data_IF_845733356855
#
_entry.id   IF_845733356855
#
_cell.length_a   1.000
_cell.length_b   1.000
_cell.length_c   1.000
_cell.angle_alpha   90.00
_cell.angle_beta   90.00
_cell.angle_gamma   90.00
#
_symmetry.space_group_name_H-M   'P 1'
#
loop_
_entity.id
_entity.type
_entity.pdbx_description
1 polymer ?
#
# COMPACT_ATOMS: atom_id res chain seq x y z
N UNK A 1 10.63 -6.95 -45.92
CA UNK A 1 10.32 -6.05 -45.28
C UNK A 1 8.68 -6.38 -46.44
N UNK A 2 8.93 -7.43 -46.71
CA UNK A 2 7.40 -8.06 -47.33
C UNK A 2 6.97 -8.73 -46.29
N UNK A 3 7.45 -9.39 -45.49
CA UNK A 3 6.81 -10.67 -44.78
C UNK A 3 6.27 -9.59 -43.45
N UNK A 4 6.93 -9.06 -43.02
CA UNK A 4 6.64 -8.27 -42.20
C UNK A 4 4.71 -7.17 -42.69
N UNK A 5 5.07 -6.51 -43.85
CA UNK A 5 3.71 -6.24 -44.31
C UNK A 5 2.52 -7.43 -44.36
N UNK A 6 2.94 -8.69 -44.86
CA UNK A 6 1.69 -9.52 -44.43
C UNK A 6 1.20 -10.14 -43.09
N UNK A 7 2.27 -9.99 -42.42
CA UNK A 7 1.96 -10.25 -41.35
C UNK A 7 1.04 -8.75 -40.43
N UNK A 8 1.25 -8.13 -40.74
CA UNK A 8 0.33 -6.64 -40.38
C UNK A 8 -0.86 -6.97 -40.93
N UNK A 9 -1.41 -7.29 -42.32
CA UNK A 9 -2.57 -7.59 -43.27
C UNK A 9 -3.45 -8.65 -42.61
N UNK A 10 -2.52 -9.68 -41.86
CA UNK A 10 -3.09 -11.27 -41.64
C UNK A 10 -3.31 -10.68 -40.10
N UNK A 11 -3.09 -9.82 -39.52
CA UNK A 11 -3.03 -9.47 -38.29
C UNK A 11 -4.67 -8.45 -38.05
N UNK A 12 -4.78 -7.91 -38.67
CA UNK A 12 -6.24 -6.93 -39.31
C UNK A 12 -7.10 -8.09 -39.91
N UNK A 13 -7.16 -9.29 -40.47
CA UNK A 13 -8.20 -10.23 -40.64
C UNK A 13 -8.34 -11.39 -39.63
N UNK A 14 -7.13 -11.03 -38.37
CA UNK A 14 -7.80 -11.84 -37.42
C UNK A 14 -8.36 -11.25 -37.14
N UNK A 15 -8.06 -9.51 -36.50
CA UNK A 15 -8.93 -8.82 -35.52
C UNK A 15 -10.78 -9.16 -36.40
N UNK A 16 -10.61 -9.47 -37.50
CA UNK A 16 -12.04 -9.35 -38.32
C UNK A 16 -12.26 -10.85 -38.38
N UNK A 17 -11.92 -11.61 -37.31
CA UNK A 17 -12.79 -13.05 -37.05
C UNK A 17 -12.36 -13.87 -38.15
N UNK A 18 -11.28 -13.60 -38.76
CA UNK A 18 -11.31 -14.37 -39.90
C UNK A 18 -10.72 -15.74 -39.91
N UNK A 19 -11.59 -16.98 -39.83
CA UNK A 19 -10.89 -18.21 -38.86
C UNK A 19 -10.03 -18.95 -40.57
N UNK A 20 -9.82 -18.45 -41.11
CA UNK A 20 -9.14 -19.21 -42.46
C UNK A 20 -7.46 -18.40 -42.14
N UNK A 21 -7.49 -17.45 -42.32
CA UNK A 21 -6.30 -16.65 -41.54
C UNK A 21 -6.07 -17.06 -40.34
N UNK A 22 -6.50 -17.01 -39.23
CA UNK A 22 -6.67 -17.80 -37.64
C UNK A 22 -6.06 -19.12 -38.14
N UNK A 23 -5.85 -20.44 -38.92
CA UNK A 23 -5.83 -21.16 -39.50
C UNK A 23 -4.02 -20.93 -40.38
N UNK A 24 -3.93 -20.19 -41.31
CA UNK A 24 -2.55 -20.09 -41.62
C UNK A 24 -1.74 -19.93 -40.95
N UNK A 25 -1.78 -18.77 -39.62
CA UNK A 25 -1.01 -18.46 -38.64
C UNK A 25 -0.71 -19.34 -38.31
N UNK A 26 -1.29 -19.99 -37.78
CA UNK A 26 -1.42 -20.86 -36.50
C UNK A 26 -0.47 -22.34 -36.76
N UNK A 27 -0.73 -22.31 -37.90
CA UNK A 27 0.24 -23.60 -38.47
C UNK A 27 1.45 -23.05 -39.51
N UNK A 28 1.87 -21.87 -39.40
CA UNK A 28 2.72 -21.12 -40.25
C UNK A 28 4.10 -20.64 -39.18
N UNK A 29 5.05 -21.41 -39.47
CA UNK A 29 6.42 -21.54 -38.54
C UNK A 29 7.19 -20.69 -38.61
N UNK A 30 6.75 -19.31 -39.88
CA UNK A 30 7.54 -18.29 -39.33
C UNK A 30 6.48 -17.12 -38.87
N UNK A 31 5.32 -17.28 -38.22
CA UNK A 31 4.59 -16.15 -37.87
C UNK A 31 5.23 -15.68 -36.39
N UNK A 32 5.62 -16.52 -35.58
CA UNK A 32 6.35 -16.92 -34.21
C UNK A 32 6.92 -14.78 -34.31
N UNK A 33 7.91 -14.89 -34.88
CA UNK A 33 8.92 -13.50 -34.93
C UNK A 33 8.11 -12.47 -35.15
N UNK A 34 7.08 -11.99 -36.06
CA UNK A 34 6.36 -11.15 -35.94
C UNK A 34 4.84 -10.54 -34.85
N UNK A 35 4.66 -11.88 -34.82
CA UNK A 35 3.49 -11.89 -33.83
C UNK A 35 3.96 -11.19 -32.51
N UNK A 36 5.35 -11.88 -32.00
CA UNK A 36 6.69 -11.19 -30.93
C UNK A 36 6.77 -8.65 -31.32
N UNK A 37 7.41 -9.26 -32.67
CA UNK A 37 7.09 -7.83 -33.15
C UNK A 37 6.14 -6.67 -32.49
N UNK A 38 4.85 -7.52 -33.08
CA UNK A 38 4.00 -6.83 -33.09
C UNK A 38 3.30 -6.42 -31.70
N UNK A 39 3.67 -7.26 -30.70
CA UNK A 39 3.40 -7.08 -29.25
C UNK A 39 4.54 -6.06 -28.76
N UNK A 40 5.83 -6.05 -29.02
CA UNK A 40 6.70 -5.38 -28.30
C UNK A 40 6.32 -3.59 -28.99
N UNK A 41 5.67 -3.52 -29.80
CA UNK A 41 5.53 -2.23 -30.74
C UNK A 41 3.93 -1.95 -29.84
N UNK A 42 3.29 -2.70 -29.48
CA UNK A 42 1.94 -2.18 -29.06
C UNK A 42 2.78 -1.75 -27.10
N UNK A 43 3.80 -2.29 -26.77
CA UNK A 43 4.34 -1.21 -25.65
C UNK A 43 4.78 0.30 -25.61
N UNK A 44 5.18 0.40 -26.88
CA UNK A 44 5.31 2.35 -26.78
C UNK A 44 4.72 3.06 -26.63
N UNK A 45 3.34 2.88 -26.85
CA UNK A 45 2.25 3.70 -26.08
C UNK A 45 2.72 4.31 -24.32
N UNK A 46 2.88 2.85 -24.27
CA UNK A 46 3.49 2.55 -22.39
C UNK A 46 4.11 3.47 -21.94
N UNK A 47 5.32 3.37 -22.91
CA UNK A 47 6.71 4.07 -23.11
C UNK A 47 7.01 5.45 -23.01
N UNK A 48 6.05 5.97 -23.91
CA UNK A 48 5.65 7.67 -24.25
C UNK A 48 5.02 8.16 -22.89
N UNK A 49 3.91 7.21 -22.05
CA UNK A 49 3.10 7.55 -20.63
C UNK A 49 4.19 7.95 -19.26
N UNK A 50 5.47 7.10 -20.05
CA UNK A 50 6.35 6.68 -18.73
C UNK A 50 7.13 8.20 -18.97
N UNK A 51 7.45 8.39 -20.23
CA UNK A 51 8.15 10.05 -20.33
C UNK A 51 7.23 10.82 -19.43
N UNK A 52 6.28 10.96 -19.94
CA UNK A 52 5.64 12.05 -19.18
C UNK A 52 5.68 12.00 -17.61
N UNK A 53 5.76 11.04 -17.16
CA UNK A 53 5.98 10.99 -15.42
C UNK A 53 7.60 11.35 -15.20
N UNK A 54 8.39 11.40 -16.12
CA UNK A 54 9.98 11.68 -15.82
C UNK A 54 10.57 10.77 -16.06
N UNK A 55 10.28 9.07 -16.21
CA UNK A 55 11.01 7.89 -16.62
C UNK A 55 11.49 7.93 -18.17
N UNK A 56 12.10 7.84 -18.58
CA UNK A 56 12.88 8.13 -19.75
C UNK A 56 13.12 6.90 -20.26
N UNK A 57 13.58 5.99 -19.33
CA UNK A 57 13.77 4.30 -19.49
C UNK A 57 12.79 3.30 -19.66
N UNK A 58 11.76 3.88 -19.75
CA UNK A 58 10.36 3.42 -20.19
C UNK A 58 10.35 2.73 -21.25
N UNK A 59 10.70 3.78 -22.24
CA UNK A 59 10.41 3.36 -24.26
C UNK A 59 11.06 2.03 -24.03
N UNK A 60 12.20 1.43 -23.44
CA UNK A 60 12.89 0.61 -23.87
C UNK A 60 12.41 -0.64 -23.41
N UNK A 61 12.02 -0.46 -21.28
CA UNK A 61 11.54 -1.50 -20.86
C UNK A 61 10.02 -1.96 -21.27
N UNK A 62 9.30 -0.74 -21.77
CA UNK A 62 7.78 -1.10 -21.70
C UNK A 62 7.66 -2.47 -22.99
N UNK A 63 8.38 -1.98 -24.17
CA UNK A 63 8.04 -3.23 -25.09
C UNK A 63 8.45 -4.69 -24.42
N UNK A 64 9.91 -4.84 -23.92
CA UNK A 64 10.62 -5.89 -23.71
C UNK A 64 9.24 -6.60 -22.61
N UNK A 65 8.71 -5.46 -21.94
CA UNK A 65 8.14 -6.07 -20.30
C UNK A 65 6.52 -6.66 -20.84
N UNK A 66 6.15 -5.99 -21.79
CA UNK A 66 4.94 -6.24 -22.93
C UNK A 66 5.16 -7.78 -23.43
N UNK A 67 6.34 -8.11 -23.78
CA UNK A 67 6.50 -9.26 -24.76
C UNK A 67 6.59 -10.04 -23.46
N UNK A 68 7.00 -9.83 -22.49
CA UNK A 68 7.07 -11.19 -21.55
C UNK A 68 5.75 -11.42 -21.07
N UNK A 69 4.85 -10.04 -20.89
CA UNK A 69 3.41 -10.09 -19.75
C UNK A 69 2.96 -10.95 -20.96
N UNK A 70 3.18 -10.98 -22.72
CA UNK A 70 1.80 -11.83 -23.43
C UNK A 70 2.14 -13.21 -23.45
N UNK A 71 3.58 -13.43 -22.84
CA UNK A 71 3.94 -14.65 -22.68
C UNK A 71 3.24 -15.62 -21.48
N UNK A 72 3.37 -14.93 -20.54
CA UNK A 72 2.65 -14.73 -19.29
C UNK A 72 0.78 -15.04 -19.36
N UNK A 73 0.57 -14.28 -20.02
CA UNK A 73 -0.91 -14.29 -19.94
C UNK A 73 -1.12 -14.96 -21.33
N UNK A 74 -0.80 -15.45 -22.50
CA UNK A 74 -1.06 -16.43 -23.44
C UNK A 74 -1.47 -18.11 -22.10
N UNK A 75 0.05 -17.81 -21.34
CA UNK A 75 0.07 -19.61 -20.48
C UNK A 75 -1.35 -19.65 -20.33
N UNK A 76 -1.49 -18.39 -19.21
CA UNK A 76 -2.99 -18.74 -18.39
C UNK A 76 -3.82 -19.14 -19.47
N UNK A 77 -4.14 -18.34 -20.42
CA UNK A 77 -5.37 -18.83 -21.32
C UNK A 77 -5.34 -20.09 -22.30
N UNK A 78 -3.72 -20.44 -22.21
CA UNK A 78 -3.83 -21.80 -22.44
C UNK A 78 -4.11 -22.94 -21.59
N UNK A 79 -3.36 -22.81 -20.60
CA UNK A 79 -4.03 -23.70 -19.07
C UNK A 79 -5.51 -23.36 -18.79
N UNK A 80 -6.09 -22.67 -19.02
CA UNK A 80 -7.48 -22.30 -18.93
C UNK A 80 -8.10 -23.18 -19.73
N UNK A 81 -7.97 -22.78 -21.22
CA UNK A 81 -8.30 -23.71 -22.29
C UNK A 81 -8.17 -24.90 -22.60
N UNK A 82 -6.85 -25.70 -22.11
CA UNK A 82 -6.61 -26.86 -21.84
C UNK A 82 -7.42 -27.68 -20.58
N UNK A 83 -7.64 -27.06 -19.27
CA UNK A 83 -8.47 -27.69 -18.38
C UNK A 83 -10.17 -27.62 -18.82
N UNK A 84 -10.08 -26.83 -20.03
CA UNK A 84 -11.82 -27.08 -20.56
C UNK A 84 -11.55 -27.91 -22.05
N UNK A 85 -10.59 -29.03 -21.81
CA UNK A 85 -10.60 -30.10 -22.96
C UNK A 85 -9.95 -29.33 -24.28
N UNK A 86 -9.21 -27.91 -24.37
CA UNK A 86 -9.09 -28.04 -25.63
C UNK A 86 -7.23 -28.95 -26.11
N UNK A 87 -6.98 -28.59 -27.37
CA UNK A 87 -6.16 -29.84 -27.55
C UNK A 87 -5.11 -29.16 -28.20
N UNK A 88 -4.68 -27.53 -28.88
CA UNK A 88 -4.23 -26.82 -29.26
C UNK A 88 -2.64 -26.86 -28.78
N UNK A 89 -2.09 -26.25 -29.62
CA UNK A 89 -0.33 -26.14 -28.91
C UNK A 89 -0.53 -24.27 -28.74
N UNK A 90 0.24 -24.59 -27.29
CA UNK A 90 0.56 -22.79 -26.90
C UNK A 90 0.90 -21.86 -27.72
N UNK A 91 2.20 -22.38 -28.93
CA UNK A 91 2.79 -21.27 -29.50
C UNK A 91 1.84 -21.41 -31.09
N UNK A 92 1.00 -22.04 -31.10
CA UNK A 92 -0.21 -21.76 -32.35
C UNK A 92 -1.16 -20.57 -31.44
N UNK A 93 -1.17 -20.74 -30.17
CA UNK A 93 -2.40 -19.81 -29.86
C UNK A 93 -1.45 -18.57 -29.08
N UNK A 94 -0.61 -18.69 -29.12
CA UNK A 94 0.90 -17.13 -28.97
C UNK A 94 0.57 -16.25 -30.46
N UNK A 95 0.71 -17.23 -31.67
CA UNK A 95 1.10 -16.52 -33.06
C UNK A 95 -0.29 -16.17 -33.17
N UNK A 96 -1.42 -16.50 -32.82
CA UNK A 96 -2.86 -15.82 -32.91
C UNK A 96 -2.82 -14.93 -32.27
N UNK A 97 -2.84 -14.60 -30.98
CA UNK A 97 -3.28 -13.80 -30.19
C UNK A 97 -2.11 -12.49 -30.12
N UNK A 98 -0.58 -13.16 -30.73
CA UNK A 98 0.24 -11.98 -30.56
C UNK A 98 -0.07 -10.87 -31.78
N UNK A 99 -0.39 -11.43 -32.90
CA UNK A 99 -1.17 -11.08 -34.18
C UNK A 99 -1.85 -10.12 -34.15
N UNK A 100 -3.05 -10.87 -33.00
CA UNK A 100 -4.29 -9.57 -32.68
C UNK A 100 -4.07 -8.84 -31.72
N UNK A 101 -2.49 -8.25 -31.52
CA UNK A 101 -2.46 -7.73 -30.23
C UNK A 101 -2.11 -6.16 -31.13
N UNK A 102 -2.45 -6.37 -32.21
CA UNK A 102 -2.32 -4.96 -33.07
C UNK A 102 -3.07 -3.96 -32.98
N UNK A 103 -4.47 -4.39 -32.33
CA UNK A 103 -5.83 -3.78 -31.59
C UNK A 103 -4.95 -2.76 -30.74
N UNK A 104 -4.01 -3.07 -29.51
CA UNK A 104 -3.24 -2.81 -28.94
C UNK A 104 -3.38 -1.24 -28.99
N UNK A 105 -2.57 -1.22 -30.63
CA UNK A 105 -1.97 -0.16 -30.65
C UNK A 105 -2.73 1.37 -31.03
N UNK A 106 -3.87 1.22 -31.06
CA UNK A 106 -5.16 2.18 -30.80
C UNK A 106 -5.21 2.62 -29.43
N UNK A 107 -4.45 1.96 -28.50
CA UNK A 107 -4.58 2.86 -27.00
C UNK A 107 -3.54 4.19 -27.04
N UNK A 108 -3.09 4.72 -28.07
CA UNK A 108 -1.83 5.62 -28.01
C UNK A 108 -3.55 6.94 -28.07
N UNK A 109 -4.56 6.73 -29.13
CA UNK A 109 -5.62 7.95 -28.44
C UNK A 109 -6.44 7.90 -26.76
N UNK A 110 -6.24 8.75 -26.01
CA UNK A 110 -6.73 8.84 -25.36
C UNK A 110 -8.33 8.54 -25.06
N UNK A 111 -8.72 8.01 -24.34
CA UNK A 111 -9.82 7.39 -24.11
C UNK A 111 -10.49 6.40 -25.07
N UNK A 112 -10.11 6.03 -25.99
CA UNK A 112 -10.68 5.09 -26.92
C UNK A 112 -10.22 3.74 -26.66
N UNK A 113 -9.22 3.50 -25.84
CA UNK A 113 -8.54 1.93 -25.38
C UNK A 113 -9.42 1.10 -24.56
N UNK A 114 -10.46 1.26 -24.20
CA UNK A 114 -11.41 0.10 -23.50
C UNK A 114 -11.98 -0.20 -24.37
N UNK A 115 -12.62 -0.18 -25.65
CA UNK A 115 -13.54 -0.37 -26.77
C UNK A 115 -12.18 -1.67 -27.51
N UNK A 116 -11.28 -1.43 -27.83
CA UNK A 116 -10.50 -2.07 -28.17
C UNK A 116 -10.08 -3.57 -27.75
N UNK A 117 -9.87 -3.49 -26.19
CA UNK A 117 -9.82 -4.39 -25.28
C UNK A 117 -10.91 -5.07 -25.22
N UNK A 118 -12.40 -4.82 -25.25
CA UNK A 118 -13.50 -5.39 -25.34
C UNK A 118 -13.30 -6.64 -26.53
N UNK A 119 -12.98 -6.07 -27.60
CA UNK A 119 -13.23 -6.50 -28.83
C UNK A 119 -11.76 -7.71 -28.74
N UNK A 120 -10.80 -8.02 -27.95
CA UNK A 120 -9.76 -8.69 -27.62
C UNK A 120 -10.52 -10.15 -27.02
N UNK A 121 -11.60 -9.71 -26.50
CA UNK A 121 -11.80 -11.00 -25.44
C UNK A 121 -12.85 -11.68 -26.82
N UNK A 122 -13.56 -11.20 -27.78
CA UNK A 122 -14.21 -11.75 -28.55
C UNK A 122 -12.96 -12.61 -29.47
N UNK A 123 -11.97 -11.93 -30.53
CA UNK A 123 -11.08 -12.32 -30.84
C UNK A 123 -10.75 -13.58 -30.30
N UNK A 124 -10.22 -13.66 -28.94
CA UNK A 124 -9.85 -14.53 -28.11
C UNK A 124 -10.71 -15.75 -28.36
N UNK A 125 -12.30 -15.97 -28.00
CA UNK A 125 -12.87 -16.57 -28.36
C UNK A 125 -13.01 -17.42 -29.47
N UNK A 126 -12.63 -16.61 -30.26
CA UNK A 126 -12.48 -17.62 -32.03
C UNK A 126 -11.25 -18.08 -32.19
N UNK A 127 -10.14 -17.55 -31.34
CA UNK A 127 -8.68 -17.98 -31.93
C UNK A 127 -8.82 -18.92 -30.82
N UNK A 128 -9.25 -19.36 -29.32
CA UNK A 128 -9.28 -20.81 -28.84
C UNK A 128 -10.79 -21.97 -29.66
N UNK A 129 -11.76 -21.18 -30.32
CA UNK A 129 -12.04 -22.24 -31.14
C UNK A 129 -11.31 -22.96 -32.07
N UNK A 130 -10.95 -21.99 -32.76
CA UNK A 130 -9.91 -22.34 -33.85
C UNK A 130 -8.59 -23.32 -33.86
N UNK A 131 -7.88 -22.93 -32.87
CA UNK A 131 -6.55 -23.07 -32.27
C UNK A 131 -6.69 -24.13 -31.22
N UNK A 132 -7.32 -23.75 -30.20
CA UNK A 132 -7.67 -25.08 -29.19
C UNK A 132 -8.81 -26.42 -28.97
N UNK A 133 -9.57 -25.94 -30.59
CA UNK A 133 -10.42 -26.57 -30.98
C UNK A 133 -11.71 -26.83 -30.19
N UNK A 134 -11.69 -25.75 -29.21
CA UNK A 134 -13.07 -25.85 -27.98
C UNK A 134 -14.24 -25.56 -28.52
N UNK A 135 -15.67 -25.94 -28.27
CA UNK A 135 -16.86 -25.35 -28.47
C UNK A 135 -17.09 -24.37 -28.28
N UNK A 136 -17.81 -23.38 -29.05
CA UNK A 136 -18.15 -22.27 -28.74
C UNK A 136 -18.74 -21.57 -27.27
N UNK A 137 -19.85 -23.10 -26.56
CA UNK A 137 -19.89 -22.45 -25.30
C UNK A 137 -18.14 -22.29 -24.15
N UNK A 138 -17.54 -23.35 -24.61
CA UNK A 138 -16.21 -23.40 -23.66
C UNK A 138 -15.60 -22.41 -23.82
N UNK A 139 -15.47 -22.02 -25.05
CA UNK A 139 -14.32 -20.95 -25.47
C UNK A 139 -15.07 -19.48 -24.87
N UNK A 140 -16.31 -19.98 -24.73
CA UNK A 140 -17.01 -18.16 -24.31
C UNK A 140 -16.60 -18.19 -22.72
N UNK A 141 -16.63 -19.18 -22.01
CA UNK A 141 -16.47 -19.52 -20.87
C UNK A 141 -15.09 -19.52 -20.29
N UNK A 142 -14.17 -19.59 -20.86
CA UNK A 142 -12.28 -19.30 -20.83
C UNK A 142 -11.98 -17.55 -20.92
N UNK A 143 -12.99 -17.39 -21.79
CA UNK A 143 -12.56 -15.97 -22.38
C UNK A 143 -13.65 -15.09 -20.96
N UNK A 144 -14.94 -15.65 -20.37
CA UNK A 144 -15.30 -15.13 -19.34
C UNK A 144 -14.54 -14.95 -18.05
N UNK A 145 -13.92 -16.43 -17.56
CA UNK A 145 -12.93 -16.63 -16.39
C UNK A 145 -11.97 -16.16 -16.46
N UNK A 146 -11.10 -15.66 -17.52
CA UNK A 146 -10.06 -14.45 -17.41
C UNK A 146 -10.31 -13.36 -17.72
N UNK A 147 -11.87 -12.83 -18.13
CA UNK A 147 -12.26 -11.32 -17.42
C UNK A 147 -12.28 -10.96 -16.19
N UNK A 148 -13.34 -11.78 -15.90
CA UNK A 148 -13.70 -12.01 -14.29
C UNK A 148 -12.32 -12.33 -13.32
N UNK A 149 -11.61 -13.11 -13.55
CA UNK A 149 -10.20 -12.58 -13.29
C UNK A 149 -9.03 -11.52 -13.25
N UNK A 150 -9.20 -10.72 -14.34
CA UNK A 150 -9.15 -9.63 -14.10
C UNK A 150 -9.71 -8.44 -13.69
N UNK A 151 -10.96 -8.69 -13.54
CA UNK A 151 -11.85 -7.71 -12.88
C UNK A 151 -11.51 -7.64 -11.56
N UNK A 152 -11.36 -9.09 -10.58
CA UNK A 152 -11.31 -8.94 -9.31
C UNK A 152 -9.82 -8.39 -8.88
N UNK A 153 -9.16 -8.94 -9.73
CA UNK A 153 -7.42 -8.29 -9.41
C UNK A 153 -7.48 -7.05 -9.79
N UNK A 154 -8.24 -6.09 -10.06
CA UNK A 154 -8.31 -4.73 -10.05
C UNK A 154 -9.22 -4.17 -9.23
N UNK A 155 -10.00 -5.01 -8.98
CA UNK A 155 -10.95 -4.62 -7.22
C UNK A 155 -10.00 -4.83 -6.10
N UNK A 156 -9.15 -5.73 -6.30
CA UNK A 156 -8.13 -5.55 -4.85
C UNK A 156 -7.21 -4.47 -5.29
N UNK A 157 -6.59 -4.59 -6.23
CA UNK A 157 -5.52 -3.33 -6.20
C UNK A 157 -6.86 -1.91 -5.59
N UNK A 158 -7.57 -1.58 -6.13
CA UNK A 158 -8.31 -0.55 -6.16
C UNK A 158 -8.76 -0.31 -4.48
N UNK A 159 -9.16 -1.73 -3.76
CA UNK A 159 -9.05 -1.61 -2.05
C UNK A 159 -8.22 -0.94 -1.42
N UNK A 160 -6.71 -2.04 -1.81
CA UNK A 160 -5.38 -1.29 -1.32
C UNK A 160 -5.25 -0.36 -1.37
N UNK A 161 -5.19 0.69 -2.89
CA UNK A 161 -5.20 1.91 -3.02
C UNK A 161 -5.94 2.78 -2.17
N UNK A 162 -7.22 2.06 -1.56
CA UNK A 162 -7.72 3.20 -1.48
C UNK A 162 -7.50 3.44 0.29
N UNK A 163 -7.13 2.02 0.85
CA UNK A 163 -6.62 1.94 2.29
C UNK A 163 -4.99 2.30 2.10
N UNK A 164 -4.21 2.78 1.31
CA UNK A 164 -3.12 3.17 1.34
C UNK A 164 -3.34 4.54 1.72
N UNK A 165 -4.28 5.32 0.65
CA UNK A 165 -4.73 6.57 0.72
C UNK A 165 -5.14 7.08 2.20
N UNK A 166 -6.26 6.21 3.00
CA UNK A 166 -7.06 6.31 4.14
C UNK A 166 -5.36 6.62 5.30
N UNK A 167 -4.31 5.79 4.99
CA UNK A 167 -3.59 5.52 6.00
C UNK A 167 -2.96 6.74 5.88
N UNK A 168 -2.11 6.87 4.87
CA UNK A 168 -1.38 8.16 4.00
C UNK A 168 -2.08 9.90 4.80
N UNK A 169 -3.37 9.59 4.80
CA UNK A 169 -4.30 11.03 5.15
C UNK A 169 -4.15 10.96 7.39
N UNK A 170 -4.51 9.75 7.62
CA UNK A 170 -4.29 9.44 9.05
C UNK A 170 -3.09 9.93 9.20
N UNK A 171 -1.29 9.44 8.75
CA UNK A 171 -0.11 10.06 9.19
C UNK A 171 -0.07 11.38 9.37
N UNK A 172 -0.46 12.23 7.63
CA UNK A 172 -0.44 13.22 7.63
C UNK A 172 -1.18 14.34 8.48
N UNK A 173 -2.03 14.05 8.68
CA UNK A 173 -3.08 14.54 9.92
C UNK A 173 -2.43 14.60 11.29
N UNK A 174 -1.98 13.32 11.64
CA UNK A 174 -0.81 13.24 13.01
C UNK A 174 0.48 14.01 12.86
N UNK A 175 1.15 14.64 11.83
CA UNK A 175 2.58 15.57 11.61
C UNK A 175 2.14 16.51 11.46
N UNK A 176 0.64 17.14 10.88
CA UNK A 176 -0.01 18.63 11.09
C UNK A 176 0.06 18.73 12.38
N UNK A 177 -0.29 18.00 12.99
CA UNK A 177 -0.84 18.26 14.44
C UNK A 177 0.12 18.84 15.29
N UNK A 178 1.24 17.77 14.51
CA UNK A 178 2.39 17.57 15.96
C UNK A 178 3.36 18.86 15.45
N UNK A 179 3.25 19.38 14.50
CA UNK A 179 3.95 20.47 14.00
C UNK A 179 3.03 21.80 14.33
N UNK A 180 2.02 21.98 14.37
CA UNK A 180 1.11 22.59 14.72
C UNK A 180 1.35 23.14 16.08
N UNK A 181 1.61 21.85 17.29
CA UNK A 181 1.65 21.97 18.58
C UNK A 181 2.83 22.11 18.83
N UNK A 182 4.79 21.65 18.16
CA UNK A 182 5.60 22.23 18.10
C UNK A 182 6.09 23.80 17.80
N UNK A 183 5.09 24.58 16.89
CA UNK A 183 5.70 25.65 16.81
C UNK A 183 4.64 26.82 17.88
N UNK A 184 3.59 26.36 18.06
CA UNK A 184 2.88 27.15 19.51
C UNK A 184 3.74 26.93 20.48
N UNK A 185 4.49 25.99 21.18
CA UNK A 185 5.24 25.92 22.18
C UNK A 185 6.91 27.07 22.08
N UNK A 186 7.31 26.85 20.52
CA UNK A 186 8.08 27.74 20.64
C UNK A 186 7.91 29.17 20.43
N UNK A 187 7.03 29.79 20.44
CA UNK A 187 6.71 31.06 20.23
C UNK A 187 6.05 31.94 22.19
N UNK A 188 6.46 30.80 22.47
CA UNK A 188 6.46 30.96 24.07
C UNK A 188 7.74 32.63 24.48
N UNK A 189 7.41 33.45 24.93
CA UNK A 189 8.39 34.86 24.94
C UNK A 189 9.39 34.08 26.26
N UNK A 190 10.43 34.03 25.65
CA UNK A 190 11.18 34.40 26.92
C UNK A 190 11.24 34.75 27.97
N UNK A 191 10.62 34.34 28.67
CA UNK A 191 10.25 34.66 30.70
C UNK A 191 11.59 35.51 31.00
N UNK A 192 10.87 37.04 31.17
CA UNK A 192 12.49 37.87 32.24
C UNK A 192 12.38 36.92 33.57
N UNK A 193 13.72 36.75 33.60
CA UNK A 193 14.19 36.19 34.75
C UNK A 193 14.32 37.60 36.20
N UNK A 194 13.47 37.95 36.31
CA UNK A 194 13.33 38.61 37.74
C UNK A 194 12.07 38.33 38.80
N UNK A 195 12.48 37.61 39.33
CA UNK A 195 12.04 37.11 40.96
C UNK A 195 12.13 38.55 41.43
N UNK A 196 10.55 38.92 41.50
CA UNK A 196 9.79 39.74 42.61
C UNK A 196 8.48 40.83 41.55
N UNK A 197 7.66 40.61 42.67
CA UNK A 197 6.48 41.49 42.55
C UNK A 197 5.50 41.19 41.95
N UNK A 198 4.22 40.67 42.81
CA UNK A 198 2.80 40.88 43.24
C UNK A 198 1.95 40.64 41.64
N UNK A 199 1.97 39.07 41.67
CA UNK A 199 0.41 38.48 40.94
C UNK A 199 -0.95 38.05 42.44
N UNK A 200 -1.72 38.97 42.31
CA UNK A 200 -2.76 38.19 42.36
C UNK A 200 -3.26 37.00 42.17
N UNK A 201 -3.78 35.71 42.68
CA UNK A 201 -4.33 34.56 42.85
C UNK A 201 -4.23 33.99 41.70
N UNK A 202 -3.65 32.92 41.07
CA UNK A 202 -3.71 31.68 40.24
C UNK A 202 -3.26 31.73 39.01
N UNK A 203 -2.63 31.39 38.59
CA UNK A 203 -2.11 29.56 37.70
C UNK A 203 -1.06 28.98 37.87
N UNK A 204 -0.50 28.73 38.45
CA UNK A 204 0.62 28.08 38.91
C UNK A 204 0.68 27.22 40.28
N UNK A 205 -0.66 25.96 40.56
CA UNK A 205 -0.57 25.19 41.44
C UNK A 205 0.42 24.27 41.36
N UNK A 206 1.80 24.38 41.64
CA UNK A 206 2.99 22.52 41.76
C UNK A 206 2.22 21.99 43.16
N UNK A 207 1.84 21.04 42.74
CA UNK A 207 1.16 20.11 43.46
C UNK A 207 1.96 18.91 43.92
N UNK A 208 3.11 18.87 45.14
CA UNK A 208 3.84 17.80 45.09
C UNK A 208 3.09 16.44 46.22
N UNK A 209 1.64 16.14 45.85
CA UNK A 209 1.08 15.37 45.99
C UNK A 209 0.44 14.41 44.84
N UNK A 210 -0.25 13.34 44.79
CA UNK A 210 -0.04 12.68 43.92
C UNK A 210 -1.94 13.36 44.06
N UNK A 211 -2.40 13.62 42.77
CA UNK A 211 -3.80 14.01 42.58
C UNK A 211 -4.55 12.90 43.32
N UNK A 212 -6.14 13.73 44.58
CA UNK A 212 -6.50 12.84 45.24
C UNK A 212 -7.73 11.62 44.09
N UNK A 213 -7.52 12.02 42.83
CA UNK A 213 -8.74 11.52 42.06
C UNK A 213 -7.96 10.76 40.87
N UNK A 214 -6.48 10.13 41.49
CA UNK A 214 -5.59 9.84 40.44
C UNK A 214 -6.17 8.08 40.44
N UNK A 215 -6.33 7.52 38.97
CA UNK A 215 -7.04 6.09 39.01
C UNK A 215 -5.74 5.07 39.50
N UNK A 216 -6.70 4.30 40.82
CA UNK A 216 -5.73 3.03 41.12
C UNK A 216 -5.24 1.90 40.50
N UNK A 217 -6.29 2.22 38.98
CA UNK A 217 -5.69 0.88 37.94
C UNK A 217 -4.06 1.79 37.15
N UNK A 218 -3.56 2.47 37.31
CA UNK A 218 -2.56 3.21 36.66
C UNK A 218 -1.28 2.71 37.73
N UNK A 219 -0.40 2.38 37.53
CA UNK A 219 0.98 1.98 38.12
C UNK A 219 1.89 2.55 38.14
N UNK A 220 2.11 3.34 39.64
CA UNK A 220 3.15 4.28 39.55
C UNK A 220 4.37 3.65 40.52
N UNK A 221 5.58 3.88 39.83
CA UNK A 221 6.34 3.13 40.21
C UNK A 221 6.93 3.08 41.77
N UNK A 222 7.66 2.06 42.29
CA UNK A 222 7.90 2.32 43.78
C UNK A 222 9.08 2.87 43.83
N UNK A 223 9.41 4.34 44.40
CA UNK A 223 10.33 5.09 44.59
C UNK A 223 10.67 5.92 44.14
N UNK A 224 9.84 6.36 42.80
CA UNK A 224 9.24 7.57 42.25
C UNK A 224 9.35 8.46 43.13
N UNK A 225 9.77 10.43 42.75
CA UNK A 225 9.60 11.51 43.09
C UNK A 225 8.52 11.85 42.42
N UNK A 226 7.13 12.67 43.02
CA UNK A 226 6.62 13.65 41.90
C UNK A 226 7.50 15.02 41.95
N UNK A 227 7.70 15.11 40.47
CA UNK A 227 8.34 16.43 40.26
C UNK A 227 7.61 17.48 39.87
N UNK A 228 5.89 16.45 38.66
CA UNK A 228 5.19 17.88 38.44
C UNK A 228 4.11 17.50 38.17
N UNK A 229 2.62 17.91 38.25
CA UNK A 229 1.29 17.34 37.74
C UNK A 229 0.89 18.58 36.49
N UNK A 230 0.67 18.51 35.38
CA UNK A 230 -0.01 19.33 34.31
C UNK A 230 -0.98 18.54 33.70
N UNK A 231 -2.45 19.47 33.64
CA UNK A 231 -3.33 19.14 32.04
C UNK A 231 -2.78 19.24 31.03
N UNK A 232 -3.23 17.99 30.21
CA UNK A 232 -2.98 18.34 28.46
C UNK A 232 -3.97 18.06 27.96
N UNK A 233 -4.80 18.86 27.15
CA UNK A 233 -5.86 18.84 27.12
C UNK A 233 -7.07 18.12 27.40
N UNK A 234 -7.85 17.64 27.50
CA UNK A 234 -8.62 17.00 28.28
C UNK A 234 -8.20 15.88 29.33
N UNK A 235 -6.79 15.77 29.19
CA UNK A 235 -5.97 14.53 30.05
C UNK A 235 -5.06 15.44 31.27
N UNK A 236 -4.50 15.00 32.09
CA UNK A 236 -3.47 14.88 32.93
C UNK A 236 -2.33 14.01 32.63
N UNK A 237 -1.05 14.83 32.56
CA UNK A 237 0.55 14.31 32.99
C UNK A 237 0.98 14.55 34.53
N UNK A 238 1.70 13.13 34.75
CA UNK A 238 2.26 13.05 36.01
C UNK A 238 3.75 12.77 35.47
N UNK A 239 4.73 13.48 35.64
CA UNK A 239 5.78 13.90 35.95
C UNK A 239 6.69 13.19 37.39
N UNK A 240 7.07 12.14 37.10
CA UNK A 240 8.19 11.69 37.84
C UNK A 240 9.46 11.22 37.60
N UNK A 241 10.54 11.06 38.69
CA UNK A 241 11.75 11.80 39.18
C UNK A 241 11.83 9.99 39.51
N UNK A 242 13.54 9.09 38.92
CA UNK A 242 13.44 7.85 40.28
C UNK A 242 14.83 7.81 40.12
N UNK A 243 15.98 7.50 41.22
CA UNK A 243 16.83 7.28 40.94
C UNK A 243 17.31 5.92 40.84
N UNK A 244 16.42 4.56 39.84
CA UNK A 244 16.12 3.72 39.06
C UNK A 244 16.37 3.85 38.01
N UNK A 245 17.35 2.86 37.93
CA UNK A 245 17.53 2.42 36.57
C UNK A 245 16.74 2.69 35.29
N UNK A 246 17.12 3.06 34.17
CA UNK A 246 15.99 3.31 33.12
C UNK A 246 15.36 1.56 32.67
N UNK A 247 16.41 0.50 32.83
CA UNK A 247 15.45 -0.49 32.76
C UNK A 247 15.18 -1.31 33.54
N UNK A 248 15.59 -0.94 34.64
CA UNK A 248 14.44 -1.49 35.69
C UNK A 248 12.94 -0.85 35.70
N UNK A 249 12.88 0.56 35.48
CA UNK A 249 11.43 1.03 35.28
C UNK A 249 10.69 0.77 33.85
N UNK A 250 11.37 0.07 33.16
CA UNK A 250 11.27 0.24 31.75
C UNK A 250 10.55 -1.38 31.83
N UNK A 251 11.00 -2.34 32.43
CA UNK A 251 10.42 -3.80 32.70
C UNK A 251 9.55 -3.77 33.90
N UNK A 252 9.29 -2.75 35.16
CA UNK A 252 8.13 -3.06 36.01
C UNK A 252 7.22 -2.34 35.31
N UNK A 253 7.03 -1.56 34.31
CA UNK A 253 5.80 -1.08 33.41
C UNK A 253 5.28 -1.78 32.38
N UNK A 254 6.05 -2.59 31.51
CA UNK A 254 5.87 -3.42 30.70
C UNK A 254 4.88 -4.93 31.67
N UNK A 255 5.33 -5.10 32.72
CA UNK A 255 4.58 -6.20 33.55
C UNK A 255 3.47 -5.88 34.09
N UNK A 256 3.43 -4.60 34.82
CA UNK A 256 2.56 -4.27 35.65
C UNK A 256 1.24 -3.91 35.33
N UNK A 257 1.46 -3.06 33.89
CA UNK A 257 0.02 -2.74 32.79
C UNK A 257 -0.16 -4.11 32.26
N UNK A 258 0.16 -4.84 31.91
CA UNK A 258 -0.36 -6.08 31.79
C UNK A 258 -0.92 -7.00 32.85
N UNK A 259 -0.70 -6.97 33.45
CA UNK A 259 -1.02 -8.03 34.87
C UNK A 259 -2.16 -7.10 35.29
N UNK A 260 -2.57 -5.83 34.65
CA UNK A 260 -3.56 -4.45 35.90
C UNK A 260 -4.56 -4.73 34.22
N UNK A 261 -4.68 -5.52 32.92
CA UNK A 261 -5.48 -6.16 31.82
C UNK A 261 -5.62 -4.66 30.98
N UNK A 262 -4.51 -3.95 30.83
CA UNK A 262 -3.92 -3.00 29.73
C UNK A 262 -3.90 -3.59 28.44
N UNK A 263 -3.82 -3.70 27.34
CA UNK A 263 -3.17 -4.17 26.44
C UNK A 263 -2.18 -2.88 25.73
N UNK A 264 -0.81 -2.86 25.69
CA UNK A 264 -0.21 -2.52 25.38
C UNK A 264 0.62 -2.69 23.76
N UNK A 265 0.97 -1.41 23.19
CA UNK A 265 1.52 -1.04 21.91
C UNK A 265 3.31 -0.25 22.59
N UNK A 266 4.29 -0.78 22.21
CA UNK A 266 5.74 -0.65 22.62
C UNK A 266 6.70 0.06 21.81
N UNK A 267 6.49 1.36 21.38
CA UNK A 267 7.52 2.19 20.67
C UNK A 267 9.27 1.90 21.27
N UNK A 268 9.96 1.63 21.13
CA UNK A 268 11.30 1.56 21.67
C UNK A 268 12.60 2.35 21.09
N UNK A 269 13.45 2.92 21.69
CA UNK A 269 14.82 3.33 20.89
C UNK A 269 15.55 3.71 21.65
N UNK A 270 17.34 4.38 21.53
CA UNK A 270 18.45 4.29 22.56
C UNK A 270 18.08 5.33 23.51
N UNK A 271 18.14 4.80 24.84
CA UNK A 271 17.83 5.82 25.99
C UNK A 271 16.34 5.92 26.40
N UNK A 272 15.50 5.58 25.46
CA UNK A 272 14.16 6.02 25.54
C UNK A 272 12.78 5.14 25.65
N UNK A 273 11.90 4.87 26.01
CA UNK A 273 10.40 3.92 25.47
C UNK A 273 9.14 4.56 26.03
N UNK A 274 8.35 4.54 25.07
CA UNK A 274 6.82 4.89 25.23
C UNK A 274 6.27 3.75 25.14
N UNK A 275 5.18 3.14 25.88
CA UNK A 275 4.34 2.57 26.07
C UNK A 275 2.87 2.98 26.19
N UNK A 276 2.27 2.82 24.73
CA UNK A 276 1.02 3.09 24.45
C UNK A 276 -0.06 2.16 25.36
N UNK A 277 -0.88 2.35 26.26
CA UNK A 277 -1.91 0.99 27.16
C UNK A 277 -3.06 1.33 26.59
N UNK A 278 -3.93 0.75 26.52
CA UNK A 278 -5.67 0.91 26.41
C UNK A 278 -6.58 0.09 26.64
N UNK A 279 -7.20 0.47 27.21
CA UNK A 279 -9.20 -0.02 28.06
C UNK A 279 -10.22 -0.58 27.13
N UNK A 280 -10.34 -1.50 26.33
CA UNK A 280 -11.11 -0.74 25.52
C UNK A 280 -12.70 -1.06 25.69
N UNK A 281 -12.69 -1.73 26.81
CA UNK A 281 -13.79 -2.04 27.11
C UNK A 281 -14.40 -0.34 27.95
N UNK A 282 -13.47 0.67 28.55
CA UNK A 282 -13.66 1.58 29.32
C UNK A 282 -13.61 3.03 28.21
N UNK A 283 -12.97 3.10 27.13
CA UNK A 283 -12.48 3.62 26.03
C UNK A 283 -11.51 4.22 26.88
N UNK A 284 -10.87 4.31 27.43
CA UNK A 284 -9.38 4.73 28.57
C UNK A 284 -8.17 4.40 27.80
N UNK A 285 -7.23 5.75 27.16
CA UNK A 285 -6.02 5.61 27.31
C UNK A 285 -4.91 5.76 27.80
N UNK A 286 -3.86 5.73 27.88
CA UNK A 286 -3.10 5.28 28.81
C UNK A 286 -1.97 5.52 28.03
N UNK A 287 -0.79 6.60 28.30
CA UNK A 287 0.96 6.59 27.89
C UNK A 287 1.43 6.78 29.33
N UNK A 288 2.83 6.21 28.93
CA UNK A 288 4.01 6.14 29.70
C UNK A 288 5.45 5.79 28.93
N UNK A 289 5.44 7.26 29.32
CA UNK A 289 7.15 7.60 28.48
C UNK A 289 8.05 7.24 30.11
N UNK A 290 9.21 6.69 29.17
CA UNK A 290 10.14 6.57 30.51
C UNK A 290 11.29 7.19 29.48
N UNK A 291 12.37 7.55 30.31
CA UNK A 291 13.70 8.53 29.59
C UNK A 291 14.70 7.97 30.69
N UNK A 292 15.85 7.69 29.91
CA UNK A 292 17.30 7.69 30.82
C UNK A 292 17.92 8.64 30.39
N UNK A 293 18.19 9.44 31.50
CA UNK A 293 19.36 10.62 31.91
C UNK A 293 18.25 12.20 32.15
N UNK A 294 18.74 11.73 33.77
CA UNK A 294 18.51 12.90 34.26
C UNK A 294 20.00 13.02 34.78
N UNK A 295 21.05 13.85 34.91
CA UNK A 295 22.00 14.39 34.96
C UNK A 295 23.29 13.93 36.40
N UNK A 296 22.03 12.65 37.39
CA UNK A 296 22.72 11.54 38.53
C UNK A 296 21.67 10.50 38.27
N UNK A 297 22.32 9.70 37.46
CA UNK A 297 21.85 8.00 37.10
C UNK A 297 20.59 7.47 36.62
N UNK A 298 19.85 8.36 36.95
CA UNK A 298 18.32 7.93 37.27
C UNK A 298 17.37 8.04 36.33
N UNK A 299 16.02 7.84 35.89
CA UNK A 299 15.22 7.50 34.81
C UNK A 299 13.77 8.94 34.96
N UNK A 300 13.44 9.39 34.45
CA UNK A 300 12.43 10.22 34.23
C UNK A 300 10.98 9.39 34.07
N UNK A 301 10.19 9.91 34.24
CA UNK A 301 8.85 8.51 33.94
C UNK A 301 7.75 10.06 33.74
N UNK A 302 7.03 10.01 32.42
CA UNK A 302 5.97 10.83 32.11
C UNK A 302 4.67 9.97 31.82
N UNK A 303 3.57 9.88 32.77
CA UNK A 303 2.52 9.18 32.52
C UNK A 303 1.20 10.22 32.12
N UNK A 304 1.17 10.21 30.78
CA UNK A 304 -0.50 10.69 30.16
C UNK A 304 -1.23 10.02 30.44
N UNK A 305 -2.85 10.13 31.40
CA UNK A 305 -4.21 9.62 31.36
C UNK A 305 -4.79 10.57 31.16
N UNK A 306 -6.09 10.05 30.22
CA UNK A 306 -7.30 10.47 30.38
C UNK A 306 -8.15 9.81 31.28
N UNK A 307 -9.16 10.62 31.43
CA UNK A 307 -10.34 9.85 33.04
C UNK A 307 -11.74 9.35 32.06
#
# INVERSE_FOLDING_TARGET
>A
MSKFKDALKKSFEIIKLNRETIKEVMEDKEAFLPALVIVGIGGIPLGIWSIFRGYFIGIIIAPVALVAISFVATGIVFVIAYLLGGGGSYISLYKVLGHAYIISWLSIIPYIGLIPSLWLLVVLVVALQVVMGLSKRRAIIAGAILFCSWLIFFLVLMIIGIAAKKFTDITKRHVDVTEKYMSETERVPEMPVSVEENMGEEPFKIINKLPEDFPDDIPVYKGAKLASTMAIGDGKSLNLTTDASFEEVKKYYKEELKKRGWETTVMEAEGYITIAAYKVKDERGLTVAISGGTSVGGAAIMIIYKD
#
